data_IF_251830196659
#
_entry.id   IF_251830196659
#
_cell.length_a   1.000
_cell.length_b   1.000
_cell.length_c   1.000
_cell.angle_alpha   90.00
_cell.angle_beta   90.00
_cell.angle_gamma   90.00
#
_symmetry.space_group_name_H-M   'P 1'
#
loop_
_entity.id
_entity.type
_entity.pdbx_description
1 polymer ?
#
# COMPACT_ATOMS: atom_id res chain seq x y z
N UNK A 1 19.92 -11.40 32.24
CA UNK A 1 19.41 -12.50 31.67
C UNK A 1 19.31 -12.93 30.45
N UNK A 2 19.85 -14.15 29.90
CA UNK A 2 20.20 -14.80 29.20
C UNK A 2 18.90 -15.11 28.49
N UNK A 3 18.25 -14.94 26.57
CA UNK A 3 17.49 -15.40 26.20
C UNK A 3 16.81 -17.01 26.25
N UNK A 4 17.89 -17.73 26.27
CA UNK A 4 18.25 -19.31 26.79
C UNK A 4 16.82 -19.25 27.94
N UNK A 5 17.29 -18.68 29.15
CA UNK A 5 15.87 -19.19 29.91
C UNK A 5 14.82 -18.43 30.00
N UNK A 6 14.64 -17.90 29.53
CA UNK A 6 13.09 -17.19 29.03
C UNK A 6 12.95 -18.07 27.67
N UNK A 7 12.50 -18.95 27.31
CA UNK A 7 12.81 -20.11 26.32
C UNK A 7 12.38 -21.63 27.04
N UNK A 8 13.44 -21.88 27.93
CA UNK A 8 12.81 -22.64 28.84
C UNK A 8 11.48 -23.66 28.37
N UNK A 9 10.76 -22.97 28.51
CA UNK A 9 9.03 -23.32 28.69
C UNK A 9 8.53 -23.71 27.45
N UNK A 10 9.56 -23.31 26.06
CA UNK A 10 9.02 -23.19 24.55
C UNK A 10 10.07 -23.68 23.66
N UNK A 11 9.87 -25.23 24.06
CA UNK A 11 11.02 -25.94 23.52
C UNK A 11 10.40 -26.04 22.10
N UNK A 12 9.52 -25.58 20.97
CA UNK A 12 9.47 -25.72 19.49
C UNK A 12 10.13 -24.12 19.36
N UNK A 13 10.58 -23.32 19.84
CA UNK A 13 11.39 -21.80 19.56
C UNK A 13 12.55 -22.44 19.51
N UNK A 14 13.18 -21.51 17.76
CA UNK A 14 14.78 -22.05 17.61
C UNK A 14 15.76 -20.89 18.14
N UNK A 15 16.06 -21.22 19.66
CA UNK A 15 17.08 -20.04 19.88
C UNK A 15 17.70 -19.28 19.40
N UNK A 16 18.60 -20.08 18.50
CA UNK A 16 19.07 -18.93 17.42
C UNK A 16 19.05 -17.97 17.19
N UNK A 17 17.55 -18.30 16.39
CA UNK A 17 17.00 -17.14 15.83
C UNK A 17 15.36 -16.35 16.13
N UNK A 18 15.65 -16.47 17.99
CA UNK A 18 15.13 -15.86 18.29
C UNK A 18 14.86 -14.15 19.00
N UNK A 19 14.58 -13.16 18.94
CA UNK A 19 14.90 -12.24 19.17
C UNK A 19 14.09 -11.26 20.33
N UNK A 20 14.82 -10.37 21.02
CA UNK A 20 13.28 -10.05 21.61
C UNK A 20 13.50 -8.53 21.17
N UNK A 21 12.75 -7.87 20.81
CA UNK A 21 12.15 -6.52 19.84
C UNK A 21 12.55 -5.46 21.15
N UNK A 22 13.31 -4.61 20.95
CA UNK A 22 14.15 -3.64 21.39
C UNK A 22 14.29 -1.80 20.97
N UNK A 23 14.18 -1.12 21.87
CA UNK A 23 13.69 0.59 21.10
C UNK A 23 15.06 0.76 20.24
N UNK A 24 16.34 -0.17 20.51
CA UNK A 24 17.10 0.77 19.43
C UNK A 24 16.97 0.07 18.43
N UNK A 25 16.20 -1.03 17.45
CA UNK A 25 15.97 -1.13 16.62
C UNK A 25 14.86 -0.54 16.10
N UNK A 26 14.12 0.33 16.69
CA UNK A 26 13.63 1.60 16.46
C UNK A 26 13.95 3.14 16.38
N UNK A 27 15.11 2.67 16.42
CA UNK A 27 16.30 4.44 16.09
C UNK A 27 16.90 3.81 14.87
N UNK A 28 16.45 5.07 13.91
CA UNK A 28 17.73 5.37 13.09
C UNK A 28 18.72 6.63 13.23
N UNK A 29 19.91 6.19 13.20
CA UNK A 29 20.93 7.26 12.95
C UNK A 29 21.35 8.05 11.19
N UNK A 30 20.88 7.39 10.97
CA UNK A 30 20.82 8.36 9.72
C UNK A 30 19.37 8.47 8.83
N UNK A 31 18.53 9.37 9.36
CA UNK A 31 17.04 9.97 9.19
C UNK A 31 17.45 9.84 7.86
N UNK A 32 16.08 9.35 6.86
CA UNK A 32 15.85 9.95 5.42
C UNK A 32 15.68 11.27 5.72
N UNK A 33 16.31 12.05 4.68
CA UNK A 33 15.95 13.59 4.40
C UNK A 33 15.17 14.17 3.27
N UNK A 34 15.09 13.48 2.00
CA UNK A 34 13.89 13.45 0.98
C UNK A 34 12.65 13.28 1.31
N UNK A 35 11.83 14.61 0.38
CA UNK A 35 10.74 14.18 0.63
C UNK A 35 10.01 12.62 0.83
N UNK A 36 9.05 12.12 1.29
CA UNK A 36 8.21 10.76 1.36
C UNK A 36 8.11 10.76 0.31
N UNK A 37 8.06 9.58 -0.21
CA UNK A 37 7.50 9.19 -1.75
C UNK A 37 6.10 8.02 -1.77
N UNK A 38 5.28 8.80 -2.44
CA UNK A 38 4.14 8.81 -2.42
C UNK A 38 3.68 8.01 -3.75
N UNK A 39 3.58 6.69 -4.03
CA UNK A 39 2.51 6.33 -5.13
C UNK A 39 1.15 6.10 -4.95
N UNK A 40 0.20 6.82 -5.98
CA UNK A 40 -1.08 6.74 -6.04
C UNK A 40 -1.54 6.20 -7.41
N UNK A 41 -2.74 4.81 -6.78
CA UNK A 41 -3.32 4.30 -7.74
C UNK A 41 -4.92 4.76 -7.87
N UNK A 42 -5.71 4.58 -9.21
CA UNK A 42 -6.91 4.48 -8.79
C UNK A 42 -7.71 3.92 -9.99
N UNK A 43 -9.02 3.06 -9.78
CA UNK A 43 -9.51 1.81 -10.21
C UNK A 43 -10.65 2.28 -11.04
N UNK A 44 -10.13 3.10 -12.08
CA UNK A 44 -11.43 3.51 -13.47
C UNK A 44 -10.65 4.28 -14.60
N UNK A 45 -11.24 3.48 -15.73
CA UNK A 45 -10.99 4.32 -16.64
C UNK A 45 -11.64 5.12 -17.94
N UNK A 46 -12.79 5.64 -16.61
CA UNK A 46 -13.91 6.85 -17.58
C UNK A 46 -13.04 8.06 -17.42
N UNK A 47 -13.78 8.60 -18.54
CA UNK A 47 -13.16 10.09 -19.16
C UNK A 47 -13.35 10.95 -17.79
N UNK A 48 -14.53 10.86 -17.28
CA UNK A 48 -15.03 12.27 -15.98
C UNK A 48 -15.17 10.71 -14.89
N UNK A 49 -13.47 10.26 -14.27
CA UNK A 49 -13.57 8.99 -12.82
C UNK A 49 -13.74 9.95 -11.73
N UNK A 50 -14.42 9.92 -10.66
CA UNK A 50 -14.33 10.19 -9.32
C UNK A 50 -13.07 9.64 -8.85
N UNK A 51 -13.12 8.53 -9.03
CA UNK A 51 -11.80 7.61 -7.94
C UNK A 51 -10.63 8.80 -8.63
N UNK A 52 -10.16 8.76 -10.27
CA UNK A 52 -9.14 9.66 -10.95
C UNK A 52 -9.44 11.13 -9.89
N UNK A 53 -10.48 12.01 -10.05
CA UNK A 53 -10.58 13.12 -9.05
C UNK A 53 -10.41 13.23 -7.92
N UNK A 54 -10.51 11.96 -7.05
CA UNK A 54 -10.25 11.74 -5.53
C UNK A 54 -9.12 11.71 -5.38
N UNK A 55 -8.60 10.67 -6.18
CA UNK A 55 -7.12 10.71 -6.23
C UNK A 55 -6.10 12.05 -6.56
N UNK A 56 -6.53 13.19 -7.45
CA UNK A 56 -5.84 13.94 -8.02
C UNK A 56 -5.48 15.27 -6.65
N UNK A 57 -6.91 14.81 -6.30
CA UNK A 57 -7.52 16.01 -4.79
C UNK A 57 -6.65 15.70 -3.40
N UNK A 58 -6.08 14.47 -3.08
CA UNK A 58 -5.64 14.08 -2.29
C UNK A 58 -4.35 13.81 -2.98
N UNK A 59 -3.58 13.82 -4.16
CA UNK A 59 -2.24 14.48 -4.32
C UNK A 59 -2.06 15.68 -4.63
N UNK A 60 -2.65 16.16 -4.54
CA UNK A 60 -2.62 18.12 -4.33
C UNK A 60 -2.36 18.21 -2.74
N UNK A 61 -2.76 17.64 -2.09
CA UNK A 61 -2.57 17.83 -0.17
C UNK A 61 -1.55 17.07 -0.48
N UNK A 62 -1.00 15.71 -0.42
CA UNK A 62 0.23 15.35 -0.38
C UNK A 62 1.52 16.10 -0.83
N UNK A 63 1.45 16.89 -1.79
CA UNK A 63 2.47 17.71 -2.19
C UNK A 63 2.45 18.94 -1.42
N UNK A 64 1.11 19.21 -1.01
CA UNK A 64 1.01 20.49 -0.08
C UNK A 64 1.76 19.90 1.19
N UNK A 65 1.56 18.86 1.43
CA UNK A 65 2.83 18.19 2.80
C UNK A 65 3.98 18.21 2.79
N UNK A 66 4.65 18.46 1.84
CA UNK A 66 5.88 18.31 1.44
C UNK A 66 6.00 16.70 0.92
N UNK A 67 5.45 15.65 0.13
CA UNK A 67 5.50 14.13 -0.19
C UNK A 67 5.59 14.47 -1.77
N UNK A 68 6.89 13.91 -2.19
CA UNK A 68 7.25 13.49 -3.69
C UNK A 68 6.21 12.50 -4.08
N UNK A 69 4.91 12.74 -5.06
CA UNK A 69 3.37 12.25 -5.85
C UNK A 69 3.82 11.83 -7.09
N UNK A 70 3.56 10.57 -7.02
CA UNK A 70 3.21 10.25 -8.31
C UNK A 70 1.86 9.16 -8.46
N UNK A 71 1.25 9.68 -9.67
CA UNK A 71 -0.26 9.11 -9.93
C UNK A 71 0.18 8.36 -11.20
N UNK A 72 0.32 6.76 -11.19
CA UNK A 72 0.02 5.87 -11.90
C UNK A 72 -1.71 6.33 -12.89
N UNK A 73 -1.56 5.97 -14.00
CA UNK A 73 -2.43 6.08 -15.25
C UNK A 73 -2.66 4.42 -15.39
N UNK A 74 -3.48 4.07 -15.37
CA UNK A 74 -4.01 2.30 -15.72
C UNK A 74 -4.55 2.04 -16.93
N UNK A 75 -4.20 3.67 -17.96
CA UNK A 75 -4.57 3.20 -19.32
C UNK A 75 -3.79 2.53 -19.98
N UNK A 76 -4.25 1.66 -20.97
CA UNK A 76 -3.27 0.83 -21.23
C UNK A 76 -2.43 -0.49 -20.62
N UNK A 77 -2.56 -0.79 -19.29
CA UNK A 77 -2.06 -1.77 -18.30
C UNK A 77 -3.01 -3.08 -18.77
N UNK A 78 -2.19 -4.24 -19.17
CA UNK A 78 -3.02 -5.49 -19.61
C UNK A 78 -3.26 -6.16 -18.55
N UNK A 79 -4.38 -7.00 -18.86
CA UNK A 79 -4.83 -7.86 -17.77
C UNK A 79 -3.42 -8.77 -17.67
N UNK A 80 -3.52 -9.41 -15.81
CA UNK A 80 -3.01 -10.26 -15.79
C UNK A 80 -3.45 -11.44 -16.19
N UNK A 81 -1.99 -11.97 -16.39
CA UNK A 81 -1.61 -13.51 -17.32
C UNK A 81 -2.18 -12.83 -18.96
N UNK A 82 -2.42 -12.19 -19.45
CA UNK A 82 -3.05 -11.56 -20.68
C UNK A 82 -1.94 -10.86 -21.45
N UNK A 83 -0.36 -10.92 -20.49
CA UNK A 83 0.72 -9.72 -21.65
C UNK A 83 1.68 -10.95 -20.28
N UNK A 84 3.34 -10.65 -21.23
CA UNK A 84 4.76 -10.66 -20.66
C UNK A 84 4.76 -9.60 -19.13
N UNK A 85 5.79 -10.20 -18.57
CA UNK A 85 6.13 -9.09 -17.40
C UNK A 85 6.60 -7.82 -17.88
N UNK A 86 7.53 -8.11 -19.22
CA UNK A 86 8.06 -7.07 -19.82
C UNK A 86 7.30 -5.85 -20.58
N UNK A 87 5.51 -6.30 -20.33
CA UNK A 87 5.29 -4.84 -20.86
C UNK A 87 5.50 -3.86 -20.38
N UNK A 88 5.53 -2.43 -21.12
CA UNK A 88 5.87 -1.47 -20.72
C UNK A 88 4.96 -1.01 -19.73
N UNK A 89 4.32 -0.68 -19.55
CA UNK A 89 3.09 -0.20 -18.79
C UNK A 89 3.28 -1.22 -17.37
N UNK A 90 3.16 -2.89 -17.17
CA UNK A 90 3.96 -3.47 -16.26
C UNK A 90 5.06 -2.90 -15.42
N UNK A 91 6.03 -2.77 -16.57
CA UNK A 91 7.51 -2.09 -15.78
C UNK A 91 7.25 -0.91 -15.39
N UNK A 92 6.21 0.36 -15.61
CA UNK A 92 6.05 1.40 -15.15
C UNK A 92 5.76 1.21 -13.57
N UNK A 93 4.74 0.80 -13.47
CA UNK A 93 4.03 0.13 -12.08
C UNK A 93 4.72 -0.43 -11.01
N UNK A 94 5.47 -1.60 -11.66
CA UNK A 94 6.85 -2.32 -10.55
C UNK A 94 8.05 -1.00 -9.91
N UNK A 95 8.34 -0.62 -11.38
CA UNK A 95 8.90 0.81 -10.85
C UNK A 95 8.25 1.86 -9.94
N UNK A 96 7.63 2.20 -9.83
CA UNK A 96 6.63 2.84 -9.68
C UNK A 96 6.44 2.20 -7.69
N UNK A 97 5.84 1.39 -7.81
CA UNK A 97 5.57 0.66 -6.36
C UNK A 97 7.10 0.53 -5.87
N UNK A 98 8.28 0.44 -6.82
CA UNK A 98 9.79 -0.50 -6.14
C UNK A 98 10.10 1.39 -5.53
N UNK A 99 9.82 2.19 -5.75
CA UNK A 99 10.33 3.36 -5.58
C UNK A 99 9.27 4.05 -4.37
N UNK A 100 7.91 3.66 -4.46
CA UNK A 100 7.70 4.48 -3.09
C UNK A 100 7.67 3.81 -1.91
N UNK A 101 7.28 4.73 -1.03
CA UNK A 101 7.46 4.67 0.51
C UNK A 101 6.02 4.20 1.30
N UNK A 102 5.15 4.85 0.87
CA UNK A 102 3.98 4.48 0.88
C UNK A 102 2.91 5.08 -0.20
N UNK A 103 1.77 3.84 -0.48
CA UNK A 103 0.23 4.30 -1.40
C UNK A 103 -0.75 4.50 -1.19
N UNK A 104 -1.48 5.15 -2.33
CA UNK A 104 -2.45 5.33 -2.12
C UNK A 104 -3.33 4.97 -3.06
N UNK A 105 -4.87 3.67 -2.31
CA UNK A 105 -5.34 3.08 -3.63
C UNK A 105 -6.74 4.17 -3.46
N UNK A 106 -7.34 4.39 -4.46
CA UNK A 106 -8.68 4.59 -4.82
C UNK A 106 -9.50 4.19 -5.88
N UNK A 107 -10.74 3.09 -5.35
CA UNK A 107 -11.44 2.89 -6.04
C UNK A 107 -12.72 2.72 -6.55
N UNK A 108 -13.44 3.31 -7.60
CA UNK A 108 -15.00 3.03 -7.49
C UNK A 108 -15.59 1.86 -6.47
N UNK A 109 -16.78 2.12 -6.07
CA UNK A 109 -17.53 0.68 -5.83
C UNK A 109 -18.56 0.42 -6.32
N UNK A 110 -18.04 -0.93 -7.02
CA UNK A 110 -18.61 -1.45 -8.00
C UNK A 110 -19.38 -3.13 -7.90
N UNK A 111 -20.75 -2.96 -7.74
CA UNK A 111 -21.21 -4.46 -7.42
C UNK A 111 -20.63 -4.90 -5.77
N UNK A 112 -20.58 -3.90 -4.76
CA UNK A 112 -20.25 -3.71 -3.37
C UNK A 112 -19.10 -4.61 -3.17
N UNK A 113 -17.99 -4.56 -4.57
CA UNK A 113 -16.60 -4.55 -4.77
C UNK A 113 -15.54 -3.46 -4.97
N UNK A 114 -14.34 -3.67 -4.58
CA UNK A 114 -13.32 -2.91 -6.01
C UNK A 114 -13.11 -2.93 -7.16
N UNK A 115 -13.24 -2.31 -8.07
CA UNK A 115 -13.22 -2.58 -9.52
C UNK A 115 -11.90 -3.29 -10.25
N UNK A 116 -11.93 -4.01 -10.82
CA UNK A 116 -11.49 -5.02 -11.76
C UNK A 116 -10.24 -3.88 -12.29
N UNK A 117 -9.98 -3.09 -12.56
CA UNK A 117 -9.11 -2.04 -13.13
C UNK A 117 -8.23 -1.58 -11.82
N UNK A 118 -8.63 -1.92 -10.59
CA UNK A 118 -8.11 -1.82 -9.02
C UNK A 118 -7.31 -2.96 -8.85
N UNK A 119 -7.92 -3.99 -8.74
CA UNK A 119 -7.70 -5.48 -8.88
C UNK A 119 -6.36 -5.75 -10.02
N UNK A 120 -6.50 -5.63 -11.25
CA UNK A 120 -5.56 -5.61 -12.03
C UNK A 120 -4.23 -4.84 -12.03
N UNK A 121 -3.85 -3.96 -11.67
CA UNK A 121 -3.17 -2.93 -10.63
C UNK A 121 -2.24 -3.86 -9.98
N UNK A 122 -3.28 -4.13 -8.93
CA UNK A 122 -2.48 -4.57 -7.23
C UNK A 122 -1.73 -6.59 -8.19
N UNK A 123 -2.53 -7.04 -8.93
CA UNK A 123 -2.05 -8.27 -9.31
C UNK A 123 -0.88 -8.37 -10.15
N UNK A 124 -0.18 -7.07 -10.97
CA UNK A 124 0.55 -6.98 -11.55
C UNK A 124 1.82 -6.43 -10.51
N UNK A 125 1.76 -6.14 -9.08
CA UNK A 125 2.66 -6.17 -8.40
C UNK A 125 3.19 -7.31 -7.64
N UNK A 126 4.12 -7.67 -7.72
CA UNK A 126 4.48 -9.25 -7.35
C UNK A 126 4.74 -8.87 -6.01
N UNK A 127 4.19 -10.05 -5.35
CA UNK A 127 3.86 -10.32 -3.93
C UNK A 127 5.70 -10.70 -3.36
N UNK A 128 6.86 -10.96 -4.03
CA UNK A 128 8.08 -11.51 -4.21
C UNK A 128 8.90 -11.50 -5.69
N UNK A 129 10.14 -10.66 -5.53
CA UNK A 129 11.32 -10.56 -6.68
C UNK A 129 12.31 -11.15 -6.43
N UNK A 130 12.30 -12.50 -5.80
CA UNK A 130 13.37 -12.99 -5.42
C UNK A 130 13.60 -12.89 -3.92
N UNK A 131 14.00 -12.76 -2.88
CA UNK A 131 14.08 -12.51 -1.48
C UNK A 131 13.32 -11.13 -1.50
N UNK A 132 12.97 -10.14 -2.53
CA UNK A 132 12.44 -9.09 -2.05
C UNK A 132 10.68 -8.77 -2.27
N UNK A 133 10.45 -8.38 -1.47
CA UNK A 133 8.87 -7.61 -1.64
C UNK A 133 8.39 -6.40 -1.63
N UNK A 134 8.02 -5.95 -2.96
CA UNK A 134 8.07 -4.71 -3.60
C UNK A 134 7.32 -3.86 -1.91
N UNK A 135 6.33 -4.37 -1.67
CA UNK A 135 5.24 -3.49 -0.71
C UNK A 135 5.21 -3.66 0.88
N UNK A 136 5.97 -4.72 0.65
CA UNK A 136 6.45 -5.07 2.66
C UNK A 136 6.91 -4.03 3.39
N UNK A 137 6.18 -3.29 4.24
CA UNK A 137 6.87 -2.68 5.09
C UNK A 137 6.29 -1.11 4.47
N UNK A 138 5.85 -1.28 3.91
CA UNK A 138 5.66 0.42 3.00
C UNK A 138 3.58 0.99 3.51
N UNK A 139 3.30 1.71 3.73
CA UNK A 139 2.24 2.53 4.10
C UNK A 139 1.09 2.34 3.38
N UNK A 140 -0.23 2.30 3.54
CA UNK A 140 -1.30 2.10 2.56
C UNK A 140 -2.55 3.22 2.90
N UNK A 141 -2.91 4.10 2.24
CA UNK A 141 -4.43 4.53 2.55
C UNK A 141 -5.00 4.53 1.83
N UNK A 142 -6.79 3.54 2.01
CA UNK A 142 -7.12 2.93 1.13
C UNK A 142 -8.49 4.18 1.14
N UNK A 143 -8.65 4.44 -0.50
CA UNK A 143 -10.21 5.53 -0.43
C UNK A 143 -11.17 5.06 -1.33
N UNK A 144 -12.37 5.11 -1.07
CA UNK A 144 -13.14 4.70 -2.19
C UNK A 144 -14.60 6.02 -2.71
N UNK A 145 -14.90 5.82 -3.56
CA UNK A 145 -16.41 6.43 -4.51
C UNK A 145 -17.36 5.54 -4.63
N UNK A 146 -18.61 6.28 -4.24
CA UNK A 146 -19.65 5.19 -4.31
C UNK A 146 -20.59 6.53 -5.43
N UNK A 147 -21.82 5.68 -6.63
CA UNK A 147 -22.56 6.46 -7.19
C UNK A 147 -23.87 6.37 -6.36
N UNK A 148 -23.69 5.75 -5.00
CA UNK A 148 -25.06 5.56 -4.27
C UNK A 148 -24.76 5.99 -2.79
N UNK A 149 -25.51 5.72 -1.84
CA UNK A 149 -25.33 5.79 -0.67
C UNK A 149 -23.58 5.28 -0.74
N UNK A 150 -23.71 5.98 1.13
CA UNK A 150 -22.06 5.35 1.41
C UNK A 150 -22.04 4.13 1.88
N UNK A 151 -21.21 3.29 1.42
CA UNK A 151 -20.74 2.08 2.03
C UNK A 151 -18.85 2.09 1.89
N UNK A 152 -18.65 1.16 2.84
CA UNK A 152 -17.04 0.59 3.15
C UNK A 152 -16.54 -0.71 2.18
N UNK A 153 -17.16 -1.37 1.70
CA UNK A 153 -17.17 -2.65 1.12
C UNK A 153 -15.87 -2.75 0.48
N UNK A 154 -15.57 -1.09 -0.67
CA UNK A 154 -14.56 -1.40 -1.63
C UNK A 154 -12.97 -1.20 -0.29
N UNK A 155 -13.10 -0.42 0.25
CA UNK A 155 -12.38 -0.07 1.62
C UNK A 155 -11.66 -0.97 2.20
N UNK A 156 -12.66 -1.69 2.89
CA UNK A 156 -12.24 -2.98 3.47
C UNK A 156 -11.56 -4.30 2.45
N UNK A 157 -12.30 -4.39 1.02
CA UNK A 157 -11.09 -5.50 0.27
C UNK A 157 -9.83 -4.58 0.13
N UNK A 158 -9.81 -3.02 0.41
CA UNK A 158 -8.16 -3.16 -0.10
C UNK A 158 -7.55 -3.40 0.65
N UNK A 159 -8.58 -3.49 2.43
CA UNK A 159 -7.74 -3.45 3.71
C UNK A 159 -6.91 -4.77 3.49
N UNK A 160 -7.52 -5.94 3.56
CA UNK A 160 -7.83 -7.10 3.08
C UNK A 160 -6.61 -7.58 2.28
N UNK A 161 -5.86 -6.71 1.04
CA UNK A 161 -5.17 -6.98 -0.10
C UNK A 161 -4.06 -6.40 0.46
N UNK A 162 -3.85 -4.98 1.03
CA UNK A 162 -2.99 -4.38 1.91
C UNK A 162 -2.27 -5.20 3.20
N UNK A 163 -3.35 -6.28 3.52
CA UNK A 163 -2.36 -7.27 4.46
C UNK A 163 -1.63 -8.07 3.77
N UNK A 164 -2.04 -8.81 2.56
CA UNK A 164 -1.82 -9.85 2.01
C UNK A 164 -0.48 -8.91 1.56
N UNK A 165 -0.60 -8.02 0.48
CA UNK A 165 0.54 -7.50 -0.06
C UNK A 165 1.43 -6.49 1.57
N UNK A 166 1.68 -7.12 2.54
CA UNK A 166 2.37 -6.94 3.93
C UNK A 166 2.55 -5.29 3.45
N UNK A 167 2.03 -4.77 3.84
CA UNK A 167 1.57 -3.31 3.68
C UNK A 167 1.17 -2.88 5.67
N UNK A 168 1.37 -1.65 5.41
CA UNK A 168 1.19 -1.09 6.87
C UNK A 168 0.37 0.33 6.45
N UNK A 169 -1.18 -0.34 6.31
CA UNK A 169 -2.59 0.10 6.25
C UNK A 169 -2.96 0.91 7.45
N UNK A 170 -3.03 1.82 7.18
CA UNK A 170 -3.35 2.89 8.50
C UNK A 170 -4.84 3.05 8.57
N UNK A 171 -4.50 3.46 9.88
CA UNK A 171 -6.73 3.38 11.00
C UNK A 171 -7.42 3.83 9.91
N UNK A 172 -6.71 5.43 8.94
CA UNK A 172 -8.46 5.88 8.89
C UNK A 172 -8.19 5.75 7.03
N UNK A 173 -9.37 5.91 6.91
CA UNK A 173 -10.00 6.18 5.38
C UNK A 173 -10.71 6.49 5.15
N UNK A 174 -10.91 7.32 3.52
CA UNK A 174 -12.13 8.05 2.65
C UNK A 174 -13.06 7.03 2.20
N UNK A 175 -14.26 7.19 2.54
CA UNK A 175 -15.51 6.61 1.84
C UNK A 175 -16.18 7.49 0.67
N UNK A 176 -16.71 8.17 0.22
CA UNK A 176 -17.14 9.31 -0.74
C UNK A 176 -18.52 8.93 -1.17
N UNK A 177 -19.64 9.14 -0.68
CA UNK A 177 -20.80 8.89 -1.40
C UNK A 177 -21.56 9.68 -2.00
N UNK A 178 -21.98 9.42 -3.24
CA UNK A 178 -22.85 10.68 -4.21
C UNK A 178 -21.57 11.13 -4.78
N UNK A 179 -20.44 10.98 -5.27
CA UNK A 179 -19.48 11.44 -5.55
C UNK A 179 -19.96 12.66 -6.71
N UNK A 180 -20.83 11.86 -7.39
CA UNK A 180 -20.90 13.27 -8.95
C UNK A 180 -21.77 14.51 -7.88
N UNK A 181 -21.57 14.38 -6.89
CA UNK A 181 -22.19 15.82 -6.01
C UNK A 181 -21.09 16.51 -5.17
N UNK A 182 -20.21 15.84 -5.35
CA UNK A 182 -18.72 16.66 -4.29
C UNK A 182 -17.89 16.81 -5.36
N UNK A 183 -17.86 17.05 -6.42
CA UNK A 183 -17.00 17.58 -7.51
C UNK A 183 -17.65 18.59 -8.59
N UNK A 184 -16.78 19.77 -8.53
CA UNK A 184 -17.06 20.71 -9.54
C UNK A 184 -16.87 20.43 -11.09
N UNK A 185 -17.67 21.28 -11.99
CA UNK A 185 -17.43 20.71 -13.37
C UNK A 185 -15.89 21.01 -13.72
N UNK A 186 -15.06 21.86 -12.74
CA UNK A 186 -13.50 21.67 -13.48
C UNK A 186 -12.67 20.71 -12.58
N UNK A 187 -13.65 19.62 -12.11
CA UNK A 187 -12.88 18.87 -11.51
C UNK A 187 -12.35 18.62 -9.90
N UNK A 188 -12.45 19.38 -9.30
CA UNK A 188 -12.39 19.73 -8.04
C UNK A 188 -13.21 19.85 -6.73
N UNK A 189 -12.88 19.19 -5.74
CA UNK A 189 -13.71 18.56 -4.46
C UNK A 189 -14.07 19.56 -3.79
N UNK A 190 -15.57 19.46 -3.46
CA UNK A 190 -16.25 21.12 -3.24
C UNK A 190 -15.69 20.80 -1.76
N UNK A 191 -16.11 21.53 -0.90
CA UNK A 191 -16.15 22.18 0.71
C UNK A 191 -17.18 21.09 1.26
N UNK A 192 -16.69 20.10 2.09
CA UNK A 192 -17.76 19.07 2.47
C UNK A 192 -16.83 18.25 3.97
N UNK A 193 -17.47 17.56 4.31
CA UNK A 193 -17.23 16.69 5.51
C UNK A 193 -16.43 15.48 4.58
N UNK A 194 -16.60 14.89 3.62
CA UNK A 194 -15.99 13.94 2.70
C UNK A 194 -14.56 14.41 2.64
N UNK A 195 -14.40 16.14 2.25
CA UNK A 195 -13.43 16.72 1.86
C UNK A 195 -12.33 16.54 3.13
N UNK A 196 -12.60 17.26 4.21
CA UNK A 196 -12.31 17.26 5.53
C UNK A 196 -11.84 15.74 5.53
N UNK A 197 -12.54 14.91 5.60
CA UNK A 197 -11.76 13.47 5.95
C UNK A 197 -10.79 13.04 5.09
N UNK A 198 -10.60 13.19 3.73
CA UNK A 198 -9.76 12.83 2.69
C UNK A 198 -8.29 13.56 2.94
N UNK A 199 -8.46 15.11 3.84
CA UNK A 199 -7.20 15.81 4.87
C UNK A 199 -6.89 15.21 5.75
N UNK A 200 -7.38 14.46 7.09
CA UNK A 200 -7.07 13.22 7.59
C UNK A 200 -6.52 12.65 7.11
N UNK A 201 -7.31 11.94 6.26
CA UNK A 201 -6.48 10.88 5.79
C UNK A 201 -4.64 10.57 5.15
N UNK A 202 -4.82 12.10 4.14
CA UNK A 202 -3.48 12.36 4.19
C UNK A 202 -2.48 12.70 4.91
N UNK A 203 -3.13 13.19 5.97
CA UNK A 203 -1.99 13.64 6.98
C UNK A 203 -1.51 12.52 7.83
N UNK A 204 -2.60 11.72 8.61
CA UNK A 204 -2.09 10.74 8.83
C UNK A 204 -1.18 9.27 7.93
N UNK A 205 -1.73 9.53 6.50
CA UNK A 205 -0.70 9.12 5.61
C UNK A 205 0.66 9.35 5.50
N UNK A 206 0.80 10.30 5.88
CA UNK A 206 2.28 11.28 5.53
C UNK A 206 3.42 11.26 7.06
N UNK A 207 2.68 10.84 8.24
CA UNK A 207 2.86 11.13 9.66
C UNK A 207 3.52 9.49 9.38
N UNK A 208 2.49 8.62 9.14
CA UNK A 208 2.75 7.10 9.44
C UNK A 208 4.41 6.98 8.64
N UNK A 209 3.95 7.57 6.66
CA UNK A 209 5.05 7.24 6.13
C UNK A 209 6.33 7.96 7.00
N UNK A 210 6.61 9.06 7.62
CA UNK A 210 7.70 9.22 8.16
C UNK A 210 8.33 8.62 8.98
N UNK A 211 7.52 8.33 10.34
CA UNK A 211 8.01 7.51 11.05
C UNK A 211 8.15 6.13 10.66
N UNK A 212 7.52 5.49 10.14
CA UNK A 212 7.71 4.28 9.42
C UNK A 212 9.26 3.82 8.71
N UNK A 213 9.46 4.71 7.55
CA UNK A 213 10.35 4.33 6.42
C UNK A 213 11.75 3.82 7.00
N UNK A 214 12.48 4.57 7.84
CA UNK A 214 13.61 4.15 7.70
C UNK A 214 13.94 3.15 9.16
N UNK A 215 12.72 2.60 9.31
CA UNK A 215 12.54 1.62 10.76
C UNK A 215 12.19 0.14 9.57
N UNK A 216 11.27 -0.08 8.49
CA UNK A 216 10.80 -0.17 7.97
C UNK A 216 11.88 -1.60 7.84
N UNK A 217 13.02 -1.82 7.41
CA UNK A 217 13.89 -2.82 7.55
C UNK A 217 13.15 -3.82 8.72
N UNK A 218 13.31 -3.33 9.90
CA UNK A 218 13.82 -3.62 11.17
C UNK A 218 12.08 -4.17 11.65
N UNK A 219 11.11 -3.73 11.03
CA UNK A 219 9.55 -3.32 11.61
C UNK A 219 9.39 -5.15 10.44
N UNK A 220 9.69 -5.39 9.51
CA UNK A 220 9.62 -6.72 8.39
C UNK A 220 10.20 -7.67 8.89
N UNK A 221 11.73 -7.29 9.87
CA UNK A 221 12.09 -8.49 10.06
C UNK A 221 11.27 -9.67 11.00
N UNK A 222 11.56 -11.00 10.38
CA UNK A 222 10.40 -11.93 11.69
C UNK A 222 11.60 -13.12 11.64
N UNK A 223 11.07 -13.82 12.89
CA UNK A 223 11.37 -14.82 13.69
C UNK A 223 11.43 -16.14 12.29
N UNK A 224 10.41 -16.24 11.52
CA UNK A 224 9.94 -17.31 10.24
C UNK A 224 11.31 -17.42 9.20
N UNK A 225 11.52 -16.07 8.67
CA UNK A 225 12.26 -15.77 7.36
C UNK A 225 13.79 -15.78 8.34
N UNK A 226 14.04 -15.40 9.92
CA UNK A 226 15.38 -15.31 10.31
C UNK A 226 15.95 -16.83 10.01
N UNK A 227 14.75 -17.87 10.34
CA UNK A 227 14.90 -19.72 10.64
C UNK A 227 14.95 -20.38 9.37
N UNK A 228 14.75 -19.84 8.34
CA UNK A 228 14.51 -20.48 6.42
C UNK A 228 14.77 -19.00 5.60
N UNK A 229 15.58 -19.17 4.88
CA UNK A 229 15.73 -18.34 4.00
C UNK A 229 14.17 -18.33 2.68
N UNK A 230 14.13 -17.29 1.85
CA UNK A 230 13.07 -17.05 1.08
C UNK A 230 13.25 -18.70 -0.12
N UNK A 231 14.60 -18.48 -0.86
CA UNK A 231 15.00 -19.76 -1.18
C UNK A 231 14.82 -21.02 -0.91
N UNK A 232 15.43 -21.15 0.59
CA UNK A 232 15.06 -22.63 1.15
C UNK A 232 13.55 -23.01 1.66
N UNK A 233 12.82 -22.00 1.34
CA UNK A 233 11.24 -22.16 1.54
C UNK A 233 10.65 -22.40 -0.01
N UNK A 234 11.12 -22.07 -0.60
CA UNK A 234 10.70 -22.31 -2.07
C UNK A 234 11.19 -23.34 -2.60
N UNK A 235 12.15 -23.84 -2.69
CA UNK A 235 12.57 -25.01 -3.18
C UNK A 235 11.56 -26.08 -2.11
N UNK A 236 11.36 -25.83 -0.72
CA UNK A 236 10.83 -26.85 0.26
C UNK A 236 9.15 -26.94 -0.45
N UNK A 237 8.93 -26.13 -0.67
CA UNK A 237 7.37 -26.13 -1.03
C UNK A 237 6.93 -26.00 -2.36
N UNK A 238 8.27 -26.47 -3.31
CA UNK A 238 7.88 -26.53 -4.76
C UNK A 238 7.28 -25.36 -5.35
N UNK A 239 7.63 -23.78 -4.47
CA UNK A 239 7.02 -22.91 -5.50
C UNK A 239 8.12 -22.50 -6.96
N UNK A 240 7.42 -22.59 -8.15
CA UNK A 240 7.68 -22.16 -9.07
C UNK A 240 8.18 -20.54 -8.86
N UNK A 241 9.10 -19.91 -9.00
CA UNK A 241 9.46 -18.83 -8.81
C UNK A 241 8.66 -18.19 -9.90
N UNK A 242 7.78 -16.82 -9.62
CA UNK A 242 6.53 -16.79 -10.86
C UNK A 242 7.70 -15.18 -11.43
#
# INVERSE_FOLDING_TARGET
>A
DNVSDRLLPMPNVAAACFQVPALAGLSTQTPSTHAPRILMLYGSLRERSYSKLLTLEAARLLEAMGAEVKVFDPLDLPQPDGAPDTHPKVKELRELAAWSEGMVWCSPERHGAMTGIMKSQIDWIPLAVGAVRPTQGKTLAVMEVSGGSQSFNAVNQMRILGRWMRMLTIPNQSSVAKAFLEFDDAGRMKPSAYYDRVVDVMEELVKFTLLTRDIAPYLVDRYSERKESAEELSKRVNQKSI
#
